data_IF_283130705639
#
_entry.id   IF_283130705639
#
_cell.length_a   1.000
_cell.length_b   1.000
_cell.length_c   1.000
_cell.angle_alpha   90.00
_cell.angle_beta   90.00
_cell.angle_gamma   90.00
#
_symmetry.space_group_name_H-M   'P 1'
#
loop_
_entity.id
_entity.type
_entity.pdbx_description
1 polymer ?
#
# COMPACT_ATOMS: atom_id res chain seq x y z
N UNK A 1 10.95 -9.36 -2.52
CA UNK A 1 10.39 -7.81 -1.47
C UNK A 1 9.04 -7.51 -2.20
N UNK A 2 7.79 -7.80 -1.73
CA UNK A 2 6.71 -7.05 -2.12
C UNK A 2 6.45 -5.74 -2.59
N UNK A 3 5.72 -6.29 -3.51
CA UNK A 3 5.54 -4.75 -4.74
C UNK A 3 4.40 -3.88 -3.87
N UNK A 4 4.91 -3.00 -3.49
CA UNK A 4 4.29 -1.66 -2.39
C UNK A 4 4.18 -0.01 -3.48
N UNK A 5 3.16 0.22 -3.52
CA UNK A 5 2.91 1.50 -4.64
C UNK A 5 1.67 2.27 -3.94
N UNK A 6 2.72 3.60 -3.64
CA UNK A 6 1.84 4.36 -3.01
C UNK A 6 0.93 5.80 -3.80
N UNK A 7 -0.56 5.83 -3.34
CA UNK A 7 -1.28 6.30 -4.31
C UNK A 7 -1.23 7.82 -3.43
N UNK A 8 -0.87 9.03 -3.77
CA UNK A 8 -0.38 10.10 -3.01
C UNK A 8 -0.96 11.23 -3.78
N UNK A 9 -1.04 12.50 -3.40
CA UNK A 9 -1.80 13.57 -3.73
C UNK A 9 -2.34 14.82 -2.79
N UNK A 10 -2.87 15.83 -2.92
CA UNK A 10 -3.03 16.69 -1.83
C UNK A 10 -5.03 15.94 -1.11
N UNK A 11 -5.09 16.77 -0.11
CA UNK A 11 -6.17 16.25 0.14
C UNK A 11 -7.49 16.61 -0.91
N UNK A 12 -8.67 15.66 -0.99
CA UNK A 12 -9.86 16.20 -1.87
C UNK A 12 -9.33 15.55 -3.59
N UNK A 13 -8.23 15.28 -3.73
CA UNK A 13 -8.13 15.24 -5.03
C UNK A 13 -8.70 13.77 -5.51
N UNK A 14 -9.43 13.15 -5.16
CA UNK A 14 -9.86 11.76 -5.54
C UNK A 14 -9.17 10.36 -5.33
N UNK A 15 -8.22 10.36 -4.54
CA UNK A 15 -7.04 9.14 -4.10
C UNK A 15 -8.36 8.06 -3.55
N UNK A 16 -8.89 8.54 -3.02
CA UNK A 16 -9.91 7.19 -2.33
C UNK A 16 -10.83 6.23 -3.40
N UNK A 17 -10.99 7.23 -4.06
CA UNK A 17 -12.09 6.88 -5.45
C UNK A 17 -11.28 6.32 -6.51
N UNK A 18 -10.47 6.28 -6.96
CA UNK A 18 -9.31 6.26 -7.44
C UNK A 18 -8.42 4.52 -6.88
N UNK A 19 -8.29 4.44 -5.78
CA UNK A 19 -8.13 3.11 -5.09
C UNK A 19 -9.45 2.20 -5.11
N UNK A 20 -10.59 2.69 -4.78
CA UNK A 20 -11.80 1.86 -5.09
C UNK A 20 -11.79 1.22 -6.28
N UNK A 21 -11.78 1.87 -7.23
CA UNK A 21 -11.48 1.43 -8.79
C UNK A 21 -10.54 0.54 -9.21
N UNK A 22 -9.03 0.70 -8.95
CA UNK A 22 -7.92 0.01 -8.80
C UNK A 22 -8.00 -1.59 -8.39
N UNK A 23 -8.46 -1.29 -6.76
CA UNK A 23 -8.85 -2.51 -6.30
C UNK A 23 -9.87 -3.36 -6.81
N UNK A 24 -10.91 -2.91 -7.38
CA UNK A 24 -11.81 -3.65 -8.34
C UNK A 24 -11.63 -4.32 -9.30
N UNK A 25 -10.74 -3.43 -10.25
CA UNK A 25 -10.58 -3.62 -11.31
C UNK A 25 -8.98 -4.98 -10.64
N UNK A 26 -8.22 -4.61 -10.14
CA UNK A 26 -7.15 -5.70 -10.51
C UNK A 26 -7.37 -6.99 -9.09
N UNK A 27 -8.45 -6.84 -8.82
CA UNK A 27 -9.45 -8.23 -7.90
C UNK A 27 -9.85 -9.21 -9.31
N UNK A 28 -10.62 -7.64 -9.88
CA UNK A 28 -11.35 -8.82 -11.16
C UNK A 28 -10.17 -9.60 -12.41
N UNK A 29 -8.66 -9.50 -11.88
CA UNK A 29 -8.03 -9.91 -12.69
C UNK A 29 -7.36 -10.61 -12.17
N UNK A 30 -7.82 -10.72 -10.51
CA UNK A 30 -7.20 -12.30 -10.34
C UNK A 30 -5.84 -11.89 -9.42
N UNK A 31 -5.72 -10.64 -8.71
CA UNK A 31 -4.60 -10.02 -7.67
C UNK A 31 -5.19 -10.06 -6.38
N UNK A 32 -4.39 -10.60 -5.34
CA UNK A 32 -4.74 -10.43 -4.16
C UNK A 32 -4.13 -8.70 -3.55
N UNK A 33 -4.83 -8.00 -3.30
CA UNK A 33 -4.79 -6.83 -3.26
C UNK A 33 -4.87 -5.79 -1.26
N UNK A 34 -3.98 -5.78 -1.45
CA UNK A 34 -4.05 -5.13 0.43
C UNK A 34 -3.61 -3.89 0.28
N UNK A 35 -4.93 -2.93 1.20
CA UNK A 35 -4.41 -1.80 1.14
C UNK A 35 -4.13 -1.18 2.54
N UNK A 36 -3.57 0.02 3.00
CA UNK A 36 -2.44 0.19 3.67
C UNK A 36 -2.93 1.85 3.75
N UNK A 37 -4.01 2.46 4.86
CA UNK A 37 -3.95 4.04 5.26
C UNK A 37 -3.17 4.59 5.62
N UNK A 38 -2.28 5.82 5.96
CA UNK A 38 -1.64 6.48 6.36
C UNK A 38 -2.58 7.60 7.09
N UNK A 39 -3.19 7.88 8.07
CA UNK A 39 -3.46 8.79 8.75
C UNK A 39 -2.54 9.58 9.86
N UNK A 40 -2.81 10.97 9.90
CA UNK A 40 -1.45 11.39 11.19
C UNK A 40 -2.63 11.40 12.31
N UNK A 41 -3.84 11.44 12.41
CA UNK A 41 -4.90 11.42 13.47
C UNK A 41 -5.47 10.06 13.81
N UNK A 42 -4.41 10.30 15.58
CA UNK A 42 -4.72 8.96 16.41
C UNK A 42 -6.10 8.83 17.06
N UNK A 43 -7.02 9.33 16.70
CA UNK A 43 -8.48 9.40 17.09
C UNK A 43 -9.25 8.61 15.60
N UNK A 44 -9.91 8.02 16.39
CA UNK A 44 -11.05 6.43 16.45
C UNK A 44 -10.67 5.92 15.00
N UNK A 45 -9.34 4.64 15.26
CA UNK A 45 -9.22 3.60 14.51
C UNK A 45 -10.32 2.40 15.21
N UNK A 46 -10.76 2.40 16.38
CA UNK A 46 -11.29 1.44 17.21
C UNK A 46 -12.41 2.78 17.62
N UNK A 47 -13.74 1.35 17.37
CA UNK A 47 -15.34 2.26 18.13
C UNK A 47 -15.22 2.58 19.30
N UNK A 48 -15.46 3.84 20.03
CA UNK A 48 -15.25 3.63 21.55
C UNK A 48 -16.64 3.16 22.31
N UNK A 49 -15.84 2.84 23.45
CA UNK A 49 -17.19 2.11 24.32
C UNK A 49 -17.14 0.29 23.86
N UNK A 50 -16.58 -0.20 22.60
CA UNK A 50 -16.85 -1.09 22.15
C UNK A 50 -15.79 -2.26 23.31
N UNK A 51 -15.88 -3.59 23.31
CA UNK A 51 -14.55 -3.94 23.92
C UNK A 51 -13.92 -3.92 23.78
N UNK A 52 -13.54 -4.46 22.47
CA UNK A 52 -11.61 -3.74 21.76
C UNK A 52 -11.06 -2.70 22.44
N UNK A 53 -11.40 -1.53 22.29
CA UNK A 53 -11.49 -0.20 22.71
C UNK A 53 -11.37 0.00 24.41
N UNK A 54 -11.91 -0.90 24.70
CA UNK A 54 -11.96 -0.74 26.75
C UNK A 54 -10.81 -2.02 27.05
N UNK A 55 -10.35 -2.82 26.08
CA UNK A 55 -8.79 -3.77 26.35
C UNK A 55 -8.05 -2.59 26.07
N UNK A 56 -7.67 -1.80 25.13
CA UNK A 56 -6.78 -1.17 24.68
C UNK A 56 -6.25 -0.33 25.84
N UNK A 57 -7.41 0.92 26.33
CA UNK A 57 -7.63 1.62 27.41
C UNK A 57 -7.25 1.05 28.91
N UNK A 58 -7.27 -0.23 29.10
CA UNK A 58 -7.03 -1.00 30.47
C UNK A 58 -5.68 -1.20 30.09
N UNK A 59 -4.79 -1.10 28.75
CA UNK A 59 -3.34 -1.49 28.90
C UNK A 59 -3.21 -2.66 28.19
N UNK A 60 -4.43 -3.12 27.36
CA UNK A 60 -3.70 -4.28 26.35
C UNK A 60 -2.89 -3.24 25.07
N UNK A 61 -1.84 -4.44 24.89
CA UNK A 61 -0.95 -3.45 24.01
C UNK A 61 -1.37 -4.12 22.36
N UNK A 62 -1.88 -5.31 22.14
CA UNK A 62 -3.08 -6.18 21.79
C UNK A 62 -4.14 -6.64 21.61
N UNK A 63 -5.42 -5.88 20.94
CA UNK A 63 -6.83 -6.36 20.82
C UNK A 63 -7.45 -7.13 19.49
N UNK A 64 -8.04 -7.85 19.79
CA UNK A 64 -8.36 -8.35 18.27
C UNK A 64 -9.78 -8.39 18.69
N UNK A 65 -10.46 -8.52 17.26
CA UNK A 65 -11.81 -9.06 16.95
C UNK A 65 -11.77 -9.74 15.68
N UNK A 66 -12.45 -11.52 16.32
CA UNK A 66 -12.14 -12.19 15.17
C UNK A 66 -13.77 -12.89 14.69
N UNK A 67 -14.59 -12.14 13.69
CA UNK A 67 -15.76 -13.01 13.39
C UNK A 67 -15.83 -14.03 12.49
N UNK A 68 -16.58 -14.27 11.87
CA UNK A 68 -17.29 -15.37 10.72
C UNK A 68 -16.14 -14.83 9.67
N UNK A 69 -15.80 -13.89 9.08
CA UNK A 69 -16.01 -13.08 8.02
C UNK A 69 -14.45 -12.42 7.79
N UNK A 70 -14.28 -12.00 9.08
CA UNK A 70 -13.44 -10.81 9.42
C UNK A 70 -12.25 -10.36 10.50
N UNK A 71 -11.60 -10.40 10.69
CA UNK A 71 -10.50 -10.57 11.41
C UNK A 71 -10.11 -8.95 11.41
N UNK A 72 -10.46 -7.87 13.04
CA UNK A 72 -9.63 -6.84 13.02
C UNK A 72 -8.86 -6.78 13.89
N UNK A 73 -7.06 -6.14 14.23
CA UNK A 73 -6.37 -6.66 14.86
C UNK A 73 -6.09 -5.01 15.14
N UNK A 74 -6.13 -4.34 16.66
CA UNK A 74 -5.50 -3.18 17.04
C UNK A 74 -4.48 -3.20 18.07
N UNK A 75 -3.20 -3.07 17.47
CA UNK A 75 -2.30 -3.14 18.27
C UNK A 75 -1.36 -1.46 18.45
N UNK A 76 -1.23 -1.42 19.74
CA UNK A 76 -0.36 0.07 20.24
C UNK A 76 0.48 -0.18 19.35
N UNK A 77 1.25 1.02 19.13
CA UNK A 77 2.78 1.31 18.61
C UNK A 77 3.13 2.29 18.82
N UNK A 78 4.48 2.20 19.63
CA UNK A 78 5.53 2.61 20.07
C UNK A 78 6.43 3.76 19.04
N UNK A 79 6.45 3.38 17.83
CA UNK A 79 7.30 4.08 16.83
C UNK A 79 6.19 3.42 15.13
N UNK A 80 6.34 4.72 14.52
CA UNK A 80 5.91 4.34 13.66
C UNK A 80 6.80 3.31 12.57
N UNK A 81 5.64 2.95 12.32
CA UNK A 81 5.88 1.59 10.77
C UNK A 81 5.61 1.74 10.11
N UNK A 82 6.33 1.64 8.84
CA UNK A 82 6.63 1.70 7.25
C UNK A 82 5.63 0.45 6.71
N UNK A 83 5.02 1.61 5.22
CA UNK A 83 3.71 0.33 4.80
C UNK A 83 5.32 -1.65 4.01
N UNK A 84 6.06 -1.48 4.24
CA UNK A 84 7.22 -2.74 4.41
C UNK A 84 7.20 -3.52 5.48
N UNK A 85 7.21 -2.42 6.84
CA UNK A 85 7.27 -3.31 8.54
C UNK A 85 5.93 -3.78 7.98
N UNK A 86 4.82 -3.07 7.81
CA UNK A 86 2.79 -3.43 7.91
C UNK A 86 3.14 -5.26 6.57
N UNK A 87 3.83 -4.67 6.06
CA UNK A 87 3.83 -6.43 4.79
C UNK A 87 4.29 -7.07 5.71
N UNK A 88 5.61 -7.30 6.19
CA UNK A 88 5.74 -8.24 6.47
C UNK A 88 5.51 -8.98 8.03
N UNK A 89 5.10 -8.08 8.79
CA UNK A 89 4.17 -8.48 9.85
C UNK A 89 2.77 -8.84 9.73
N UNK A 90 2.25 -8.60 8.64
CA UNK A 90 0.68 -8.89 8.29
C UNK A 90 0.43 -9.15 6.89
N UNK A 91 0.73 -8.93 6.12
CA UNK A 91 0.18 -8.88 4.94
C UNK A 91 0.88 -9.89 3.67
N UNK A 92 1.64 -11.13 4.28
CA UNK A 92 2.18 -12.25 3.65
C UNK A 92 1.54 -13.05 2.60
N UNK A 93 -0.19 -12.74 2.34
CA UNK A 93 -0.41 -13.40 1.69
C UNK A 93 -1.70 -12.56 0.25
N UNK A 94 -0.67 -11.84 0.29
CA UNK A 94 -1.35 -10.22 -1.07
C UNK A 94 0.13 -10.31 -1.96
N UNK A 95 -0.47 -10.44 -3.63
CA UNK A 95 0.21 -9.40 -4.28
C UNK A 95 1.01 -8.31 -4.60
N UNK A 96 0.07 -8.20 -3.81
CA UNK A 96 0.17 -5.95 -4.26
C UNK A 96 -0.11 -5.42 -2.64
N UNK A 97 0.64 -4.70 -2.54
CA UNK A 97 0.24 -3.56 -1.42
C UNK A 97 0.31 -1.72 -2.18
N UNK A 98 -1.28 -1.80 -1.75
CA UNK A 98 -1.61 0.25 -2.13
C UNK A 98 -1.51 0.80 -0.98
N UNK A 99 -1.05 1.51 -0.84
CA UNK A 99 -1.43 2.59 0.11
C UNK A 99 -1.89 3.44 -0.08
N UNK A 100 -3.11 4.48 0.73
CA UNK A 100 -3.10 5.87 1.02
C UNK A 100 -2.32 6.75 1.84
N UNK A 101 -1.86 7.54 0.72
CA UNK A 101 -0.92 8.31 1.45
C UNK A 101 0.76 8.06 1.42
N UNK A 102 1.32 8.12 2.87
CA UNK A 102 2.83 7.80 2.55
C UNK A 102 3.86 8.70 1.84
N UNK A 103 3.56 9.83 2.08
CA UNK A 103 4.34 11.21 0.89
C UNK A 103 5.79 10.92 0.94
N UNK A 104 6.62 11.11 2.44
CA UNK A 104 7.88 10.93 2.32
C UNK A 104 8.49 9.23 2.21
N UNK A 105 7.34 8.32 1.99
CA UNK A 105 8.20 6.69 1.80
C UNK A 105 8.79 7.01 0.66
N UNK A 106 10.07 5.85 0.54
CA UNK A 106 10.98 6.10 -1.13
C UNK A 106 10.13 4.89 -1.71
N UNK A 107 8.87 4.92 -1.79
CA UNK A 107 7.64 3.59 -2.57
C UNK A 107 7.80 4.16 -3.40
N UNK A 108 7.71 3.79 -4.68
CA UNK A 108 7.00 3.98 -5.74
C UNK A 108 5.89 4.52 -5.99
N UNK A 109 5.21 5.49 -6.45
CA UNK A 109 3.95 6.35 -6.27
C UNK A 109 3.58 6.62 -7.44
N UNK A 110 1.90 6.75 -7.18
CA UNK A 110 1.03 7.50 -8.56
C UNK A 110 0.39 8.50 -7.75
N UNK A 111 0.75 9.60 -8.44
CA UNK A 111 -0.12 11.21 -7.67
C UNK A 111 -1.04 11.17 -8.37
N UNK A 112 -1.94 11.88 -7.66
CA UNK A 112 -3.14 12.40 -8.12
C UNK A 112 -3.29 13.66 -7.58
N UNK A 113 -2.84 14.63 -9.22
CA UNK A 113 -2.75 15.77 -9.14
C UNK A 113 -4.01 16.19 -9.88
N UNK A 114 -4.56 17.29 -9.84
CA UNK A 114 -5.51 17.93 -10.50
C UNK A 114 -5.69 19.87 -10.41
N UNK A 115 -5.05 20.31 -11.55
CA UNK A 115 -5.43 21.57 -11.82
C UNK A 115 -5.92 22.91 -10.88
N UNK A 116 -7.62 22.57 -9.83
CA UNK A 116 -7.86 23.30 -8.97
C UNK A 116 -6.71 23.19 -7.82
N UNK A 117 -6.12 22.29 -7.61
CA UNK A 117 -5.54 22.57 -6.41
C UNK A 117 -4.04 23.05 -6.25
N UNK A 118 -4.00 23.77 -7.37
CA UNK A 118 -2.57 24.52 -7.75
C UNK A 118 -1.28 24.02 -8.25
N UNK A 119 -0.30 24.39 -9.04
CA UNK A 119 0.59 24.24 -9.36
C UNK A 119 1.63 23.33 -8.49
N UNK A 120 2.65 22.46 -9.60
CA UNK A 120 3.30 21.50 -8.96
C UNK A 120 3.09 19.75 -8.10
N UNK A 121 3.61 18.79 -8.15
CA UNK A 121 3.88 18.00 -8.05
C UNK A 121 4.54 17.74 -6.44
N UNK A 122 3.95 17.05 -5.39
CA UNK A 122 4.41 16.82 -4.17
C UNK A 122 4.93 15.63 -3.55
N UNK A 123 5.40 15.03 -5.06
CA UNK A 123 6.39 13.92 -5.07
C UNK A 123 7.73 13.77 -5.68
N UNK A 124 8.67 13.55 -5.47
CA UNK A 124 9.93 13.58 -6.11
C UNK A 124 9.61 12.92 -7.24
N UNK A 125 10.62 13.18 -8.50
CA UNK A 125 10.51 12.89 -10.14
C UNK A 125 10.83 11.16 -9.80
N UNK A 126 12.00 11.07 -9.12
CA UNK A 126 12.75 9.78 -8.94
C UNK A 126 11.81 8.77 -8.55
N UNK A 127 10.90 8.84 -7.75
CA UNK A 127 9.95 7.93 -7.28
C UNK A 127 8.17 8.09 -8.04
N UNK A 128 8.33 8.71 -8.65
CA UNK A 128 7.11 8.84 -9.77
C UNK A 128 6.96 7.96 -11.04
N UNK A 129 6.02 7.25 -10.63
CA UNK A 129 5.38 5.68 -11.67
C UNK A 129 4.81 6.41 -12.70
N UNK A 130 3.76 7.43 -12.28
CA UNK A 130 2.15 8.11 -12.73
C UNK A 130 2.34 8.96 -12.28
N UNK A 131 1.70 10.00 -13.05
CA UNK A 131 0.22 10.97 -12.76
C UNK A 131 -1.09 10.62 -13.25
N UNK A 132 -2.02 11.04 -12.54
CA UNK A 132 -3.64 10.91 -12.46
C UNK A 132 -3.69 12.33 -12.40
N UNK A 133 -4.08 12.73 -13.50
CA UNK A 133 -4.76 13.96 -14.07
C UNK A 133 -5.71 14.64 -14.61
N UNK A 134 -6.43 15.86 -14.76
CA UNK A 134 -7.31 16.33 -15.58
C UNK A 134 -6.99 17.09 -16.52
N UNK A 135 -5.32 17.23 -16.90
CA UNK A 135 -4.96 18.33 -18.29
C UNK A 135 -3.44 18.16 -17.92
N UNK A 136 -2.68 17.79 -19.46
CA UNK A 136 -1.25 17.82 -19.62
C UNK A 136 -0.42 18.52 -18.59
N UNK A 137 0.42 17.52 -17.93
CA UNK A 137 1.59 18.00 -17.38
C UNK A 137 2.64 17.87 -18.49
N UNK A 138 3.83 18.67 -18.04
CA UNK A 138 5.18 19.07 -19.19
C UNK A 138 6.30 18.41 -18.20
N UNK A 139 5.88 16.67 -18.77
CA UNK A 139 7.05 15.50 -17.53
C UNK A 139 7.16 14.35 -18.40
N UNK A 140 8.26 13.50 -18.08
CA UNK A 140 8.38 12.74 -18.73
C UNK A 140 7.89 11.10 -17.83
N UNK A 141 6.67 11.56 -17.63
CA UNK A 141 6.25 10.25 -17.01
C UNK A 141 4.87 9.64 -17.89
N UNK A 142 4.40 8.54 -17.57
CA UNK A 142 2.99 8.03 -17.60
C UNK A 142 1.99 9.28 -17.25
N UNK A 143 0.75 9.65 -18.30
CA UNK A 143 -0.45 10.58 -17.51
C UNK A 143 -1.67 9.60 -18.14
N UNK A 144 -2.05 9.69 -16.69
CA UNK A 144 -3.84 9.24 -16.91
C UNK A 144 -4.75 10.31 -16.44
N UNK A 145 -6.18 10.12 -17.03
CA UNK A 145 -7.11 10.77 -16.22
C UNK A 145 -7.23 9.81 -15.27
N UNK A 146 -8.67 10.04 -14.62
CA UNK A 146 -9.26 9.17 -13.09
C UNK A 146 -10.02 8.01 -13.71
N UNK A 147 -10.38 7.76 -15.15
CA UNK A 147 -11.20 7.21 -15.51
C UNK A 147 -10.73 5.98 -15.90
N UNK A 148 -9.18 6.08 -16.28
CA UNK A 148 -8.73 5.59 -17.37
C UNK A 148 -8.09 3.93 -15.99
N UNK A 149 -8.83 3.76 -15.22
CA UNK A 149 -8.50 2.64 -14.07
C UNK A 149 -8.22 1.28 -14.97
N UNK A 150 -8.34 0.92 -16.06
CA UNK A 150 -8.24 -0.34 -16.45
C UNK A 150 -6.53 0.05 -17.24
N UNK A 151 -5.97 0.87 -17.90
CA UNK A 151 -4.91 1.41 -18.27
C UNK A 151 -3.76 1.57 -17.30
N UNK A 152 -4.33 2.30 -15.97
CA UNK A 152 -3.52 2.40 -14.55
C UNK A 152 -3.23 0.82 -14.02
N UNK A 153 -4.35 -0.15 -13.96
CA UNK A 153 -3.90 -1.52 -13.05
C UNK A 153 -3.01 -1.98 -14.29
N UNK A 154 -2.87 -1.75 -15.90
CA UNK A 154 -1.71 -2.52 -16.90
C UNK A 154 -0.58 -2.15 -16.18
N UNK A 155 -0.25 -0.58 -15.90
CA UNK A 155 1.10 -0.29 -15.81
C UNK A 155 1.49 -1.11 -14.38
N UNK A 156 0.24 -1.12 -13.39
CA UNK A 156 0.84 -1.99 -11.81
C UNK A 156 1.29 -3.07 -12.46
N UNK A 157 0.39 -3.78 -13.24
CA UNK A 157 0.44 -5.24 -13.72
C UNK A 157 2.02 -5.83 -14.15
N UNK A 158 2.25 -4.86 -15.16
CA UNK A 158 3.88 -4.49 -15.73
C UNK A 158 5.02 -4.63 -14.75
N UNK A 159 4.49 -4.06 -13.75
CA UNK A 159 5.75 -3.71 -12.44
C UNK A 159 5.76 -4.38 -11.32
N UNK A 160 4.62 -5.33 -11.48
CA UNK A 160 3.94 -6.95 -10.52
C UNK A 160 5.04 -7.74 -11.27
N UNK A 161 4.76 -7.84 -12.70
CA UNK A 161 5.52 -8.71 -13.25
C UNK A 161 7.11 -9.14 -13.53
N UNK A 162 7.38 -7.68 -13.56
CA UNK A 162 8.63 -7.22 -13.29
C UNK A 162 9.69 -7.93 -11.84
N UNK A 163 8.84 -7.49 -10.97
CA UNK A 163 9.44 -8.15 -9.61
C UNK A 163 9.95 -9.56 -9.56
N UNK A 164 8.28 -10.36 -10.32
CA UNK A 164 8.52 -11.90 -10.26
C UNK A 164 9.77 -12.51 -10.60
N UNK A 165 10.09 -11.60 -11.39
CA UNK A 165 11.46 -12.38 -11.96
C UNK A 165 12.94 -12.31 -11.13
N UNK A 166 12.49 -11.85 -9.73
CA UNK A 166 13.67 -11.58 -9.05
C UNK A 166 13.28 -12.43 -7.58
N UNK A 167 12.65 -13.57 -7.77
CA UNK A 167 12.30 -14.18 -6.27
C UNK A 167 13.36 -14.60 -5.74
N UNK A 168 13.90 -13.79 -5.31
CA UNK A 168 14.92 -14.23 -3.58
C UNK A 168 13.69 -15.10 -2.31
N UNK A 169 13.96 -16.76 -2.19
CA UNK A 169 13.38 -17.19 -1.40
C UNK A 169 13.47 -16.25 0.20
N UNK A 170 12.80 -16.01 0.89
CA UNK A 170 12.34 -15.41 2.16
C UNK A 170 12.46 -16.79 2.87
N UNK A 171 13.27 -16.86 3.63
CA UNK A 171 12.98 -17.83 4.64
C UNK A 171 13.01 -16.78 6.22
N UNK A 172 12.12 -16.88 6.77
CA UNK A 172 11.46 -16.56 8.19
C UNK A 172 11.26 -17.51 9.18
N UNK A 173 12.44 -17.63 10.24
CA UNK A 173 12.09 -18.12 11.59
C UNK A 173 12.39 -17.37 12.67
N UNK A 174 10.80 -17.92 13.25
CA UNK A 174 10.75 -17.03 14.14
C UNK A 174 10.58 -15.67 14.40
N UNK A 175 9.61 -15.10 13.07
CA UNK A 175 9.45 -13.43 12.98
C UNK A 175 11.14 -13.16 12.37
N UNK A 176 12.47 -13.80 12.45
CA UNK A 176 13.34 -13.34 11.74
C UNK A 176 13.91 -13.38 10.33
N UNK A 177 13.76 -12.63 9.45
CA UNK A 177 14.71 -12.58 8.46
C UNK A 177 16.04 -13.38 8.58
N UNK A 178 15.80 -14.64 7.48
CA UNK A 178 17.32 -15.40 7.53
C UNK A 178 17.62 -15.15 6.11
N UNK A 179 19.20 -14.30 5.97
CA UNK A 179 19.78 -14.20 4.34
C UNK A 179 19.82 -15.66 3.97
N UNK A 180 19.36 -15.84 2.62
CA UNK A 180 19.35 -17.25 2.29
C UNK A 180 20.61 -16.96 0.83
N UNK A 181 21.60 -18.21 1.10
CA UNK A 181 22.03 -17.83 -0.57
C UNK A 181 21.63 -17.98 -1.25
N UNK A 182 22.22 -17.61 -2.72
CA UNK A 182 21.72 -17.95 -4.15
C UNK A 182 21.79 -19.70 -4.39
N UNK A 183 22.87 -20.40 -3.82
CA UNK A 183 23.00 -21.78 -3.92
C UNK A 183 21.73 -22.52 -2.73
N UNK A 184 21.32 -21.76 -2.31
CA UNK A 184 20.36 -22.34 -1.23
C UNK A 184 19.02 -22.10 -1.97
N UNK A 185 19.35 -20.89 -2.23
CA UNK A 185 17.62 -20.83 -3.58
C UNK A 185 17.42 -21.66 -4.78
N UNK A 186 18.24 -22.09 -5.15
CA UNK A 186 18.29 -22.98 -6.39
C UNK A 186 17.81 -24.29 -6.39
N UNK A 187 18.40 -24.95 -4.41
CA UNK A 187 17.73 -26.05 -4.13
C UNK A 187 16.05 -26.37 -3.74
N UNK A 188 15.69 -25.06 -4.01
CA UNK A 188 14.10 -25.21 -3.76
C UNK A 188 13.35 -24.94 -4.41
N UNK A 189 14.15 -24.74 -5.95
CA UNK A 189 13.39 -24.27 -7.15
C UNK A 189 13.06 -25.61 -7.91
#
# INVERSE_FOLDING_TARGET
MRTVISIVGKSGSGKTTLLEGLITELKTRGHKVAIVKHSHHASDIDTTDKDTWRFTKAGSELSALNSLDHLAIYRRMDEYFDPQEISDFVLWDYDLILTEGFKSSNFPKIEVHLREQGEGLITDPEHLLAVITDEPLEIDVPQFSRNDVSKIADLIETILLSQKDETELDLIVNGTRVPTSQEFNNLLT
#
